data_IF_104265354680
#
_entry.id   IF_104265354680
#
_cell.length_a   1.000
_cell.length_b   1.000
_cell.length_c   1.000
_cell.angle_alpha   90.00
_cell.angle_beta   90.00
_cell.angle_gamma   90.00
#
_symmetry.space_group_name_H-M   'P 1'
#
loop_
_entity.id
_entity.type
_entity.pdbx_description
1 polymer ?
#
# COMPACT_ATOMS: atom_id res chain seq x y z
N UNK A 1 15.85 18.11 -22.64
CA UNK A 1 16.46 17.04 -21.64
C UNK A 1 15.51 16.31 -21.09
N UNK A 2 15.16 14.95 -21.28
CA UNK A 2 14.26 14.20 -20.35
C UNK A 2 14.66 13.94 -18.70
N UNK A 3 13.77 15.09 -17.63
CA UNK A 3 13.25 15.10 -16.63
C UNK A 3 13.84 13.69 -15.61
N UNK A 4 14.77 13.58 -14.55
CA UNK A 4 14.82 11.95 -14.00
C UNK A 4 13.49 11.68 -13.44
N UNK A 5 13.37 10.56 -14.06
CA UNK A 5 11.48 9.67 -13.77
C UNK A 5 11.41 9.41 -11.94
N UNK A 6 10.72 10.01 -11.34
CA UNK A 6 10.27 9.90 -10.01
C UNK A 6 9.73 8.68 -10.07
N UNK A 7 9.97 7.81 -9.05
CA UNK A 7 10.09 6.34 -8.68
C UNK A 7 9.31 6.74 -7.24
N UNK A 8 8.67 5.59 -7.07
CA UNK A 8 8.17 5.32 -5.42
C UNK A 8 8.69 4.19 -5.32
N UNK A 9 9.56 4.05 -4.05
CA UNK A 9 10.27 2.40 -3.17
C UNK A 9 9.53 2.58 -2.20
N UNK A 10 9.40 1.66 -1.71
CA UNK A 10 8.59 1.38 0.35
C UNK A 10 10.02 -0.07 0.64
N UNK A 11 10.18 0.86 1.40
CA UNK A 11 11.04 0.15 2.56
C UNK A 11 10.38 -0.45 3.69
N UNK A 12 10.30 -1.61 4.44
CA UNK A 12 9.78 -2.97 5.72
C UNK A 12 10.50 -2.04 6.49
N UNK A 13 10.73 -0.96 7.86
CA UNK A 13 10.93 -0.82 8.92
C UNK A 13 10.09 -2.31 10.08
N UNK A 14 11.07 -3.19 10.26
CA UNK A 14 10.45 -4.27 11.93
C UNK A 14 10.42 -3.16 12.77
N UNK A 15 9.40 -3.42 13.72
CA UNK A 15 9.12 -3.14 14.85
C UNK A 15 9.02 -4.62 16.01
N UNK A 16 9.36 -4.01 16.85
CA UNK A 16 9.36 -5.02 17.87
C UNK A 16 8.35 -4.21 19.25
N UNK A 17 7.07 -4.87 19.25
CA UNK A 17 6.25 -3.84 20.40
C UNK A 17 6.40 -5.57 20.58
N UNK A 18 5.85 -4.55 22.55
CA UNK A 18 5.25 -5.53 23.36
C UNK A 18 4.08 -6.35 22.98
N UNK A 19 3.59 -7.12 24.22
CA UNK A 19 2.36 -7.54 24.01
C UNK A 19 1.18 -6.64 24.18
N UNK A 20 1.30 -5.60 24.84
CA UNK A 20 0.27 -4.57 25.10
C UNK A 20 0.03 -3.72 24.07
N UNK A 21 0.90 -3.50 23.61
CA UNK A 21 1.32 -2.71 21.90
C UNK A 21 0.56 -3.31 20.75
N UNK A 22 1.21 -4.92 20.87
CA UNK A 22 -0.25 -5.61 19.84
C UNK A 22 -1.34 -5.14 19.95
N UNK A 23 -1.81 -5.44 21.25
CA UNK A 23 -3.46 -5.17 21.82
C UNK A 23 -3.56 -3.66 20.56
N UNK A 24 -3.11 -2.69 21.32
CA UNK A 24 -3.08 -1.65 20.90
C UNK A 24 -3.25 -1.43 19.36
N UNK A 25 -2.55 -2.31 19.05
CA UNK A 25 -2.11 -2.35 17.07
C UNK A 25 -3.72 -2.82 16.57
N UNK A 26 -3.97 -4.04 17.13
CA UNK A 26 -5.22 -5.34 16.67
C UNK A 26 -5.92 -4.12 16.72
N UNK A 27 -6.74 -3.50 18.01
CA UNK A 27 -7.65 -2.80 18.34
C UNK A 27 -8.03 -1.38 17.41
N UNK A 28 -6.76 -0.74 16.92
CA UNK A 28 -6.49 0.18 16.16
C UNK A 28 -6.73 -0.18 14.62
N UNK A 29 -6.11 -1.10 14.07
CA UNK A 29 -6.63 -1.74 12.93
C UNK A 29 -8.17 -2.07 12.93
N UNK A 30 -8.84 -2.49 13.89
CA UNK A 30 -10.07 -3.36 14.08
C UNK A 30 -11.21 -1.64 13.61
N UNK A 31 -10.86 -0.88 14.40
CA UNK A 31 -11.54 0.60 14.61
C UNK A 31 -11.36 0.96 13.08
N UNK A 32 -9.87 1.26 12.51
CA UNK A 32 -9.38 2.27 11.01
C UNK A 32 -10.45 1.22 10.16
N UNK A 33 -10.41 -0.18 10.25
CA UNK A 33 -11.50 -1.11 8.94
C UNK A 33 -12.61 -0.98 9.25
N UNK A 34 -13.26 -0.51 10.30
CA UNK A 34 -14.61 -0.50 10.63
C UNK A 34 -15.24 1.14 10.25
N UNK A 35 -14.47 1.72 10.39
CA UNK A 35 -14.30 3.08 9.56
C UNK A 35 -14.35 3.39 8.40
N UNK A 36 -13.03 2.63 7.47
CA UNK A 36 -13.11 2.26 6.49
C UNK A 36 -14.29 1.71 5.59
N UNK A 37 -14.84 0.73 6.30
CA UNK A 37 -15.76 0.09 5.71
C UNK A 37 -17.28 0.91 5.72
N UNK A 38 -17.78 1.73 6.97
CA UNK A 38 -18.48 2.62 6.80
C UNK A 38 -18.02 3.86 5.77
N UNK A 39 -17.23 4.02 5.69
CA UNK A 39 -16.70 5.54 4.53
C UNK A 39 -17.06 5.16 3.26
N UNK A 40 -16.80 3.56 2.33
CA UNK A 40 -16.70 2.82 1.61
C UNK A 40 -18.81 3.26 0.87
N UNK A 41 -19.27 2.95 1.87
CA UNK A 41 -20.69 2.80 1.76
C UNK A 41 -21.12 4.56 1.58
N UNK A 42 -20.68 5.49 2.45
CA UNK A 42 -20.65 6.62 1.90
C UNK A 42 -20.69 7.25 1.01
N UNK A 43 -19.54 6.79 0.58
CA UNK A 43 -18.94 7.45 -1.05
C UNK A 43 -19.59 6.70 -2.21
N UNK A 44 -19.73 5.36 -1.86
CA UNK A 44 -20.90 4.57 -3.15
C UNK A 44 -21.81 5.34 -3.47
N UNK A 45 -22.33 5.59 -2.23
CA UNK A 45 -24.05 6.29 -2.22
C UNK A 45 -23.64 7.54 -3.10
N UNK A 46 -23.11 8.60 -2.73
CA UNK A 46 -22.85 9.52 -3.17
C UNK A 46 -21.57 9.80 -4.65
N UNK A 47 -21.30 8.76 -5.40
CA UNK A 47 -20.33 8.79 -5.86
C UNK A 47 -20.72 9.59 -7.19
N UNK A 48 -21.92 9.75 -7.54
CA UNK A 48 -22.46 10.54 -8.88
C UNK A 48 -21.89 11.83 -8.55
N UNK A 49 -21.86 12.79 -7.36
CA UNK A 49 -21.65 14.00 -7.09
C UNK A 49 -19.72 14.07 -7.36
N UNK A 50 -19.16 12.70 -6.54
CA UNK A 50 -17.62 12.75 -5.69
C UNK A 50 -16.79 12.32 -6.84
N UNK A 51 -17.45 11.42 -7.48
CA UNK A 51 -16.40 10.62 -8.61
C UNK A 51 -15.46 11.81 -9.55
N UNK A 52 -16.28 13.02 -10.05
CA UNK A 52 -15.69 13.98 -10.75
C UNK A 52 -14.72 14.59 -10.27
N UNK A 53 -14.79 14.77 -8.61
CA UNK A 53 -13.76 15.91 -7.86
C UNK A 53 -12.21 15.19 -7.83
N UNK A 54 -11.19 16.08 -7.66
CA UNK A 54 -9.48 16.43 -7.10
C UNK A 54 -9.85 15.72 -6.27
N UNK A 55 -8.58 14.72 -6.26
CA UNK A 55 -8.78 14.34 -4.41
C UNK A 55 -8.62 15.40 -3.52
N UNK A 56 -7.85 16.71 -3.66
CA UNK A 56 -7.98 17.76 -3.06
C UNK A 56 -9.87 18.25 -2.44
N UNK A 57 -10.56 18.01 -3.60
CA UNK A 57 -11.79 18.85 -3.23
C UNK A 57 -12.84 17.44 -2.77
N UNK A 58 -12.46 16.05 -2.55
CA UNK A 58 -13.03 14.87 -2.43
C UNK A 58 -12.98 14.47 -1.06
N UNK A 59 -12.12 15.17 -0.18
CA UNK A 59 -12.06 14.66 1.23
C UNK A 59 -12.74 16.05 2.22
N UNK A 60 -12.71 17.10 1.77
CA UNK A 60 -13.86 18.03 2.41
C UNK A 60 -15.04 17.78 1.82
N UNK A 61 -15.71 17.11 0.82
CA UNK A 61 -16.27 16.94 0.19
C UNK A 61 -17.53 16.15 1.25
N UNK A 62 -16.46 14.44 1.19
CA UNK A 62 -17.02 13.40 2.36
C UNK A 62 -16.96 14.21 3.60
N UNK A 63 -16.03 14.71 3.78
CA UNK A 63 -16.19 15.42 5.43
C UNK A 63 -17.50 16.66 5.85
N UNK A 64 -18.02 17.27 4.69
CA UNK A 64 -19.05 17.80 5.13
C UNK A 64 -20.24 16.97 5.18
N UNK A 65 -20.22 15.35 4.65
CA UNK A 65 -21.50 14.65 4.58
C UNK A 65 -21.50 13.94 6.51
N UNK A 66 -20.14 13.46 6.74
CA UNK A 66 -20.69 13.00 7.90
C UNK A 66 -19.79 13.76 9.30
N UNK A 67 -19.04 14.65 9.19
CA UNK A 67 -18.19 14.95 10.57
C UNK A 67 -18.89 16.19 10.35
N UNK A 68 -19.35 16.62 11.88
CA UNK A 68 -19.58 17.38 12.79
C UNK A 68 -18.64 18.47 13.10
N UNK A 69 -19.12 19.75 12.92
CA UNK A 69 -18.31 20.87 13.23
C UNK A 69 -18.92 21.79 13.73
N UNK A 70 -18.38 23.22 15.00
CA UNK A 70 -19.27 24.14 15.02
C UNK A 70 -19.47 25.02 13.96
N UNK A 71 -19.12 25.03 12.97
CA UNK A 71 -19.45 25.51 11.48
C UNK A 71 -20.66 25.26 11.08
N UNK A 72 -20.79 23.98 11.39
CA UNK A 72 -21.71 22.81 10.33
C UNK A 72 -22.13 21.58 11.81
N UNK A 73 -23.31 21.73 12.17
CA UNK A 73 -23.61 21.65 13.48
C UNK A 73 -24.95 19.89 12.80
N UNK A 74 -25.33 20.17 11.75
CA UNK A 74 -26.60 19.14 10.94
C UNK A 74 -25.93 19.31 9.58
N UNK A 75 -25.47 17.65 9.74
CA UNK A 75 -24.71 16.83 9.06
C UNK A 75 -25.87 15.42 8.75
N UNK A 76 -25.25 14.70 7.34
CA UNK A 76 -26.38 13.48 6.59
C UNK A 76 -26.25 12.38 7.58
N UNK A 77 -25.18 12.16 7.97
CA UNK A 77 -24.05 10.77 8.50
C UNK A 77 -23.60 10.87 9.93
N UNK A 78 -24.55 11.45 10.55
CA UNK A 78 -24.14 11.63 12.07
C UNK A 78 -23.70 10.95 13.28
N UNK A 79 -24.01 9.41 12.82
CA UNK A 79 -23.89 8.47 13.31
C UNK A 79 -22.37 7.82 12.51
N UNK A 80 -21.36 8.25 12.38
CA UNK A 80 -19.88 8.15 12.21
C UNK A 80 -19.45 9.11 13.34
N UNK A 81 -19.75 9.88 13.47
CA UNK A 81 -19.37 10.44 14.62
C UNK A 81 -19.66 9.84 16.24
N UNK A 82 -21.03 9.40 16.44
CA UNK A 82 -21.18 8.44 17.62
C UNK A 82 -20.30 7.13 17.15
N UNK A 83 -20.43 6.70 16.22
CA UNK A 83 -19.74 4.88 16.20
C UNK A 83 -18.12 5.18 16.65
N UNK A 84 -17.78 6.59 15.91
CA UNK A 84 -16.19 6.57 16.26
C UNK A 84 -15.47 7.66 16.47
N UNK A 85 -16.25 7.30 18.20
CA UNK A 85 -16.30 9.01 18.54
C UNK A 85 -14.55 9.40 19.07
N UNK A 86 -14.44 10.91 19.07
CA UNK A 86 -12.81 11.15 18.41
C UNK A 86 -11.94 10.85 17.68
N UNK A 87 -12.50 10.61 16.50
CA UNK A 87 -11.85 9.49 15.42
C UNK A 87 -10.67 11.19 15.38
N UNK A 88 -9.42 10.39 14.82
CA UNK A 88 -8.52 11.22 14.55
C UNK A 88 -8.71 11.85 13.14
N UNK A 89 -8.33 13.35 12.63
CA UNK A 89 -8.68 13.99 11.52
C UNK A 89 -7.85 13.13 10.41
N UNK A 90 -6.51 12.65 10.48
CA UNK A 90 -5.75 12.46 9.52
C UNK A 90 -6.17 10.84 9.33
N UNK A 91 -6.55 10.29 10.42
CA UNK A 91 -6.63 8.84 10.40
C UNK A 91 -7.85 8.87 8.85
N UNK A 92 -9.27 9.88 9.64
CA UNK A 92 -10.00 10.10 8.80
C UNK A 92 -10.19 10.11 7.50
N UNK A 93 -9.17 10.98 6.94
CA UNK A 93 -8.34 11.41 5.75
C UNK A 93 -8.03 10.80 5.02
N UNK A 94 -7.01 9.52 5.67
CA UNK A 94 -6.41 8.59 5.56
C UNK A 94 -7.77 7.20 4.93
N UNK A 95 -8.57 7.06 5.46
CA UNK A 95 -9.68 6.16 5.42
C UNK A 95 -10.74 6.68 4.36
N UNK A 96 -10.98 8.25 4.08
CA UNK A 96 -11.48 8.97 2.76
C UNK A 96 -10.71 8.43 1.72
N UNK A 97 -9.74 9.18 1.51
CA UNK A 97 -8.53 8.46 0.57
C UNK A 97 -8.88 6.75 -0.17
N UNK A 98 -8.81 5.74 1.10
CA UNK A 98 -8.82 4.75 0.68
C UNK A 98 -10.04 4.17 0.22
N UNK A 99 -11.32 4.77 0.57
CA UNK A 99 -12.84 4.44 0.33
C UNK A 99 -12.76 4.79 -0.75
N UNK A 100 -12.65 5.96 -1.19
CA UNK A 100 -12.59 6.65 -2.85
C UNK A 100 -11.65 6.04 -3.51
N UNK A 101 -10.82 5.45 -3.50
CA UNK A 101 -9.90 4.10 -4.36
C UNK A 101 -10.90 2.91 -4.44
N UNK A 102 -11.33 2.40 -3.34
CA UNK A 102 -12.00 1.15 -3.80
C UNK A 102 -13.09 1.53 -4.34
N UNK A 103 -13.96 2.49 -3.93
CA UNK A 103 -14.94 2.95 -5.05
C UNK A 103 -15.07 3.27 -6.49
N UNK A 104 -13.96 4.30 -6.78
CA UNK A 104 -13.68 4.41 -8.11
C UNK A 104 -13.12 3.48 -8.88
N UNK A 105 -12.24 2.28 -8.29
CA UNK A 105 -11.73 0.98 -8.85
C UNK A 105 -12.93 -0.01 -9.05
N UNK A 106 -13.91 -0.24 -8.19
CA UNK A 106 -14.83 -0.90 -8.34
C UNK A 106 -16.70 -0.43 -9.56
N UNK A 107 -16.58 1.24 -9.31
CA UNK A 107 -17.47 1.55 -10.32
C UNK A 107 -16.69 1.47 -11.28
N UNK A 108 -15.43 2.06 -11.75
CA UNK A 108 -14.88 1.74 -13.19
C UNK A 108 -15.36 0.30 -13.72
N UNK A 109 -14.69 -0.86 -13.12
CA UNK A 109 -14.34 -1.97 -13.40
C UNK A 109 -16.24 -2.70 -13.85
N UNK A 110 -16.93 -1.92 -13.27
CA UNK A 110 -18.26 -2.18 -13.03
C UNK A 110 -19.17 -2.09 -14.38
N UNK A 111 -18.46 -0.65 -14.72
CA UNK A 111 -19.15 0.44 -15.75
C UNK A 111 -18.43 -0.71 -17.23
N UNK A 112 -17.03 -1.01 -17.19
CA UNK A 112 -16.39 -2.02 -18.17
C UNK A 112 -17.00 -3.19 -18.23
N UNK A 113 -17.65 -3.52 -17.09
CA UNK A 113 -18.43 -5.04 -17.13
C UNK A 113 -19.64 -4.53 -17.72
N UNK A 114 -20.63 -4.17 -17.29
CA UNK A 114 -21.66 -3.37 -18.47
C UNK A 114 -21.69 -2.98 -20.01
N UNK A 115 -20.36 -2.70 -20.33
CA UNK A 115 -19.91 -1.88 -21.89
C UNK A 115 -19.95 -3.79 -22.40
N UNK A 116 -19.74 -4.55 -21.45
CA UNK A 116 -19.49 -5.82 -22.80
C UNK A 116 -17.73 -6.33 -22.36
N UNK A 117 -17.35 -5.08 -21.72
CA UNK A 117 -15.80 -5.35 -21.98
C UNK A 117 -15.56 -6.69 -20.55
N UNK A 118 -16.12 -7.44 -21.31
CA UNK A 118 -16.26 -9.29 -20.58
C UNK A 118 -14.72 -9.88 -20.81
N UNK A 119 -14.49 -11.05 -19.55
CA UNK A 119 -13.72 -11.74 -20.35
C UNK A 119 -14.22 -13.06 -21.11
N UNK A 120 -15.68 -13.05 -20.46
CA UNK A 120 -16.43 -14.00 -21.34
C UNK A 120 -18.21 -13.76 -20.64
N UNK A 121 -18.93 -14.25 -21.87
CA UNK A 121 -20.81 -13.41 -21.63
C UNK A 121 -21.46 -13.44 -20.62
N UNK A 122 -20.67 -14.85 -19.99
CA UNK A 122 -20.91 -15.68 -17.84
C UNK A 122 -20.14 -15.10 -17.27
N UNK A 123 -19.38 -14.20 -17.41
CA UNK A 123 -18.56 -13.38 -16.00
C UNK A 123 -19.42 -12.86 -15.00
N UNK A 124 -19.93 -12.96 -13.77
CA UNK A 124 -20.12 -12.49 -13.00
C UNK A 124 -19.65 -11.07 -12.50
N UNK A 125 -20.26 -9.96 -12.27
CA UNK A 125 -20.04 -8.41 -11.91
C UNK A 125 -19.07 -8.46 -10.96
N UNK A 126 -18.23 -7.47 -10.82
CA UNK A 126 -17.32 -7.58 -9.93
C UNK A 126 -18.26 -7.31 -8.67
N UNK A 127 -17.32 -7.62 -7.65
CA UNK A 127 -18.27 -7.21 -6.69
C UNK A 127 -17.21 -6.00 -5.68
N UNK A 128 -18.00 -5.29 -4.99
CA UNK A 128 -17.61 -4.17 -4.07
C UNK A 128 -17.10 -4.88 -2.76
N UNK A 129 -15.88 -4.92 -2.59
CA UNK A 129 -15.57 -5.42 -1.11
C UNK A 129 -15.16 -4.23 0.04
N UNK A 130 -16.06 -4.56 0.98
CA UNK A 130 -16.45 -3.67 1.59
C UNK A 130 -14.94 -3.86 2.94
N UNK A 131 -14.79 -5.29 2.96
CA UNK A 131 -13.72 -5.82 4.31
C UNK A 131 -12.39 -5.48 4.05
N UNK A 132 -12.30 -4.63 2.74
CA UNK A 132 -10.77 -4.47 2.33
C UNK A 132 -9.97 -4.15 3.42
N UNK A 133 -8.99 -5.05 3.31
CA UNK A 133 -7.83 -4.95 4.15
C UNK A 133 -6.70 -3.86 4.59
N UNK A 134 -6.93 -3.44 4.89
CA UNK A 134 -6.63 -1.90 4.70
C UNK A 134 -5.68 -1.26 6.23
N UNK A 135 -4.98 -0.73 6.04
CA UNK A 135 -4.15 -0.46 6.99
C UNK A 135 -3.60 1.15 7.27
N UNK A 136 -3.71 1.28 8.74
CA UNK A 136 -3.70 2.84 8.60
C UNK A 136 -2.40 3.71 7.84
N UNK A 137 -2.91 4.85 7.39
CA UNK A 137 -1.45 5.46 6.82
C UNK A 137 -1.39 6.57 7.76
N UNK A 138 -0.78 6.47 8.71
CA UNK A 138 0.32 7.40 9.38
C UNK A 138 1.06 8.74 9.20
N UNK A 139 0.46 9.72 9.04
CA UNK A 139 0.66 11.37 8.94
C UNK A 139 2.13 12.01 9.90
N UNK A 140 2.88 12.14 9.54
CA UNK A 140 3.77 13.00 10.44
C UNK A 140 3.11 13.78 11.31
N UNK A 141 3.94 13.93 12.64
CA UNK A 141 3.22 14.68 13.69
C UNK A 141 2.17 14.43 14.57
N UNK A 142 0.92 13.67 13.49
CA UNK A 142 -0.54 13.47 13.84
C UNK A 142 -1.08 12.10 14.26
N UNK A 143 0.00 11.39 13.03
CA UNK A 143 -0.37 9.63 13.72
C UNK A 143 0.56 8.93 14.26
N UNK A 144 2.03 9.69 13.58
CA UNK A 144 3.10 9.15 14.14
C UNK A 144 4.32 9.90 14.22
N UNK A 145 5.42 10.07 15.20
CA UNK A 145 6.43 10.73 15.20
C UNK A 145 7.77 10.04 15.41
N UNK A 146 8.57 10.36 14.67
CA UNK A 146 10.12 9.63 14.84
C UNK A 146 11.04 10.34 15.81
N UNK A 147 11.43 9.48 16.71
CA UNK A 147 12.52 9.91 17.83
C UNK A 147 13.83 8.95 17.27
N UNK A 148 14.80 9.84 15.98
CA UNK A 148 15.55 9.28 15.40
C UNK A 148 15.32 8.03 14.72
N UNK A 149 15.75 7.03 14.46
CA UNK A 149 15.55 6.08 13.54
C UNK A 149 15.06 4.68 14.89
N UNK A 150 15.44 4.52 16.02
CA UNK A 150 15.74 3.92 16.51
C UNK A 150 14.05 3.76 17.08
N UNK A 151 13.73 4.35 17.37
CA UNK A 151 12.13 4.60 17.77
C UNK A 151 10.67 5.17 17.05
N UNK A 152 9.73 5.21 17.23
CA UNK A 152 8.52 5.61 16.48
C UNK A 152 7.12 5.68 17.69
N UNK A 153 6.61 6.79 17.96
CA UNK A 153 5.94 7.06 18.55
C UNK A 153 4.85 7.07 17.43
N UNK A 154 3.38 6.34 17.67
CA UNK A 154 2.16 5.91 16.57
C UNK A 154 1.27 6.48 18.07
N UNK A 155 0.30 7.29 17.32
CA UNK A 155 -0.82 7.00 17.90
C UNK A 155 -1.96 5.99 17.39
N UNK A 156 -2.50 5.15 18.45
CA UNK A 156 -3.05 4.34 18.79
C UNK A 156 -4.79 4.11 19.40
N UNK A 157 -5.51 3.67 19.34
CA UNK A 157 -6.51 3.24 19.90
C UNK A 157 -6.88 2.14 20.85
N UNK A 158 -6.73 2.59 22.33
CA UNK A 158 -6.82 1.85 23.32
C UNK A 158 -8.61 0.77 23.55
N UNK A 159 -9.06 1.12 23.01
CA UNK A 159 -10.66 0.60 23.18
C UNK A 159 -11.47 1.77 23.19
N UNK A 160 -11.01 2.91 23.84
CA UNK A 160 -11.74 3.83 24.31
C UNK A 160 -11.32 5.66 24.05
N UNK A 161 -9.94 5.48 23.46
CA UNK A 161 -9.56 6.63 22.95
C UNK A 161 -8.21 6.44 22.61
N UNK A 162 -7.79 7.97 21.90
CA UNK A 162 -6.75 7.56 20.97
C UNK A 162 -5.90 7.96 21.76
N UNK A 163 -4.33 7.32 21.96
CA UNK A 163 -3.40 7.34 22.71
C UNK A 163 -1.91 7.23 22.16
N UNK A 164 -1.24 8.09 22.23
CA UNK A 164 0.16 7.97 22.07
C UNK A 164 1.00 6.74 22.53
N UNK A 165 1.52 5.76 21.62
CA UNK A 165 2.90 4.65 22.16
C UNK A 165 3.89 4.92 21.42
N UNK A 166 5.11 4.49 22.20
CA UNK A 166 6.44 4.42 21.64
C UNK A 166 6.94 2.86 21.46
N UNK A 167 7.25 2.72 20.13
CA UNK A 167 7.56 1.02 19.78
C UNK A 167 9.35 1.85 19.31
N UNK A 168 9.47 -0.01 19.15
CA UNK A 168 11.20 0.20 18.98
C UNK A 168 11.24 -0.35 17.28
N UNK A 169 11.99 0.35 15.97
CA UNK A 169 12.33 0.02 15.05
C UNK A 169 13.71 -1.20 15.48
N UNK A 170 12.92 -2.51 15.29
CA UNK A 170 14.31 -3.74 15.19
C UNK A 170 14.50 -3.49 13.85
N UNK A 171 14.19 -2.97 12.88
CA UNK A 171 15.26 -3.83 11.85
C UNK A 171 14.70 -2.25 10.39
N UNK A 172 15.64 -1.73 9.86
CA UNK A 172 15.38 -0.53 8.82
C UNK A 172 16.16 -1.24 7.54
N UNK A 173 15.44 -0.32 6.44
CA UNK A 173 16.57 -0.35 5.57
C UNK A 173 17.17 1.14 4.99
N UNK A 174 18.28 1.46 4.16
CA UNK A 174 18.97 2.27 3.53
C UNK A 174 18.14 3.30 3.43
N UNK A 175 17.30 3.49 2.89
CA UNK A 175 16.75 4.61 1.68
C UNK A 175 16.49 5.75 2.53
N UNK A 176 16.62 6.05 3.56
CA UNK A 176 16.42 6.92 4.62
C UNK A 176 17.89 7.56 4.40
N UNK A 177 18.73 6.77 4.57
CA UNK A 177 20.54 7.65 4.31
C UNK A 177 20.47 8.56 3.31
N UNK A 178 19.77 7.98 1.86
CA UNK A 178 20.27 8.43 0.70
C UNK A 178 19.27 10.19 0.87
N UNK A 179 20.36 11.48 0.68
CA UNK A 179 19.97 13.01 1.02
C UNK A 179 18.60 12.70 -0.27
N UNK A 180 18.55 12.75 -1.23
CA UNK A 180 17.66 12.67 -2.58
C UNK A 180 16.50 12.15 -2.28
N UNK A 181 16.36 10.99 -1.45
CA UNK A 181 14.88 9.95 -0.94
C UNK A 181 14.34 11.11 -0.22
N UNK A 182 12.85 11.51 -0.93
CA UNK A 182 12.16 12.09 0.19
C UNK A 182 11.12 11.15 0.78
N UNK A 183 11.30 10.64 2.48
CA UNK A 183 10.08 10.05 2.76
C UNK A 183 8.83 10.39 2.60
N UNK A 184 8.17 9.44 2.57
CA UNK A 184 6.49 9.87 2.49
C UNK A 184 5.78 9.30 3.88
N UNK A 185 4.27 9.21 3.78
CA UNK A 185 3.47 8.96 4.63
C UNK A 185 3.73 7.57 4.93
N UNK A 186 3.85 6.44 6.74
CA UNK A 186 3.85 5.06 6.26
C UNK A 186 2.89 4.55 6.88
N UNK A 187 2.59 3.00 6.26
CA UNK A 187 1.53 2.56 6.49
C UNK A 187 1.93 1.58 7.66
N UNK A 188 0.84 1.53 8.97
CA UNK A 188 0.60 0.41 10.29
C UNK A 188 0.89 -0.92 9.52
N UNK A 189 1.75 -1.66 9.33
CA UNK A 189 1.28 -3.30 9.18
C UNK A 189 1.70 -4.40 10.26
N UNK A 190 -0.08 -4.54 10.37
CA UNK A 190 -0.01 -5.55 11.74
C UNK A 190 -1.04 -6.42 11.24
N UNK A 191 -0.55 -7.76 12.03
CA UNK A 191 -0.97 -9.12 11.70
C UNK A 191 -0.19 -10.09 12.76
N UNK A 192 -0.64 -11.07 13.14
CA UNK A 192 -0.43 -12.39 13.50
C UNK A 192 1.23 -12.98 13.05
N UNK A 193 1.81 -12.41 11.61
CA UNK A 193 2.99 -12.68 11.27
C UNK A 193 3.98 -11.27 11.20
N UNK A 194 2.87 -10.52 11.26
CA UNK A 194 3.76 -9.26 10.41
C UNK A 194 3.40 -7.86 11.33
N UNK A 195 4.83 -7.34 11.95
CA UNK A 195 4.56 -6.35 12.66
C UNK A 195 5.95 -5.35 11.79
N UNK A 196 5.26 -4.41 11.26
CA UNK A 196 6.28 -3.08 10.52
C UNK A 196 5.40 -1.88 9.77
N UNK A 197 6.25 -1.12 10.06
CA UNK A 197 6.02 -0.06 9.12
C UNK A 197 6.22 -0.13 7.60
N UNK A 198 5.44 0.09 6.39
CA UNK A 198 5.85 -0.05 5.28
C UNK A 198 5.68 1.55 4.76
N UNK A 199 6.85 1.76 4.73
CA UNK A 199 7.35 3.42 4.24
C UNK A 199 8.10 3.47 3.45
N UNK A 200 7.33 4.35 2.50
CA UNK A 200 7.14 4.67 0.90
C UNK A 200 8.41 5.70 0.84
N UNK A 201 9.60 5.92 0.21
CA UNK A 201 10.65 6.52 -0.42
C UNK A 201 9.28 7.51 -1.93
N UNK A 202 9.47 8.81 -2.19
CA UNK A 202 9.79 9.69 -3.86
C UNK A 202 11.69 9.52 -3.68
N UNK A 203 12.01 8.50 -4.53
CA UNK A 203 13.11 8.06 -5.12
C UNK A 203 13.20 9.48 -6.61
N UNK A 204 14.75 10.05 -6.92
CA UNK A 204 14.85 10.63 -8.15
C UNK A 204 16.32 9.97 -8.14
N UNK A 205 16.36 8.89 -8.85
CA UNK A 205 17.82 8.27 -9.68
C UNK A 205 18.37 9.07 -9.93
N UNK A 206 19.84 9.68 -9.77
CA UNK A 206 20.70 10.01 -10.55
C UNK A 206 20.46 9.50 -12.02
N UNK A 207 21.07 10.61 -13.09
CA UNK A 207 21.02 10.09 -14.64
C UNK A 207 22.76 10.15 -14.19
N UNK A 208 22.39 8.15 -15.09
CA UNK A 208 23.66 7.82 -15.35
C UNK A 208 24.68 8.76 -16.56
N UNK A 209 25.76 8.69 -16.21
CA UNK A 209 26.69 9.57 -16.34
C UNK A 209 27.39 8.34 -17.56
N UNK A 210 27.68 9.20 -18.97
CA UNK A 210 27.85 8.64 -19.75
C UNK A 210 29.52 7.56 -19.69
N UNK A 211 30.66 7.90 -19.37
CA UNK A 211 31.54 7.74 -18.78
C UNK A 211 31.47 6.04 -17.47
N UNK A 212 30.50 6.16 -16.79
CA UNK A 212 30.07 4.91 -16.11
C UNK A 212 29.62 3.68 -16.56
N UNK A 213 30.23 2.75 -15.94
CA UNK A 213 30.41 1.83 -16.51
C UNK A 213 29.08 1.08 -15.96
N UNK A 214 28.52 -0.04 -17.25
CA UNK A 214 27.22 -0.35 -17.24
C UNK A 214 26.87 -2.07 -16.39
N UNK A 215 25.97 -2.15 -15.53
CA UNK A 215 25.72 -3.58 -15.60
C UNK A 215 24.52 -4.13 -15.97
N UNK A 216 24.84 -5.27 -16.84
CA UNK A 216 23.75 -5.54 -18.07
C UNK A 216 23.46 -6.79 -16.95
N UNK A 217 22.54 -7.21 -16.23
CA UNK A 217 21.31 -8.38 -15.91
C UNK A 217 20.60 -9.45 -16.80
N UNK A 218 20.81 -10.15 -17.17
CA UNK A 218 19.74 -11.19 -18.09
C UNK A 218 19.39 -12.57 -16.99
N UNK A 219 18.71 -12.63 -17.14
CA UNK A 219 17.71 -14.09 -16.54
C UNK A 219 17.52 -14.90 -17.02
N UNK A 220 18.55 -16.25 -16.86
CA UNK A 220 18.89 -17.58 -17.38
C UNK A 220 17.74 -18.44 -17.20
N UNK A 221 17.47 -19.18 -18.16
CA UNK A 221 16.77 -20.41 -17.89
C UNK A 221 16.96 -21.59 -17.06
N UNK A 222 18.42 -21.74 -16.76
CA UNK A 222 19.38 -22.56 -16.54
C UNK A 222 20.24 -22.17 -15.43
N UNK A 223 20.44 -20.75 -15.25
CA UNK A 223 21.13 -19.85 -14.51
C UNK A 223 20.15 -18.89 -13.80
N UNK A 224 20.18 -18.74 -12.09
CA UNK A 224 19.31 -17.42 -11.89
C UNK A 224 19.05 -16.31 -12.81
N UNK A 225 20.83 -15.17 -12.66
CA UNK A 225 20.60 -14.75 -13.78
C UNK A 225 22.13 -14.25 -13.85
N UNK A 226 22.53 -14.10 -15.11
CA UNK A 226 23.99 -13.72 -15.53
C UNK A 226 24.03 -12.24 -15.25
N UNK A 227 24.80 -11.72 -14.87
CA UNK A 227 25.89 -10.29 -14.67
C UNK A 227 26.95 -10.15 -15.60
N UNK A 228 26.68 -9.09 -16.11
CA UNK A 228 27.86 -8.56 -17.06
C UNK A 228 28.20 -7.16 -16.69
N UNK A 229 29.46 -6.54 -15.95
CA UNK A 229 29.72 -5.11 -15.97
C UNK A 229 30.82 -4.93 -17.35
N UNK A 230 30.15 -4.08 -18.09
CA UNK A 230 30.78 -3.74 -19.37
C UNK A 230 31.06 -2.04 -19.26
N UNK A 231 32.55 -1.78 -19.52
CA UNK A 231 32.75 -0.04 -19.59
C UNK A 231 32.04 0.40 -20.71
N UNK A 232 32.22 1.88 -20.72
CA UNK A 232 31.58 2.42 -21.72
C UNK A 232 32.38 2.50 -23.49
N UNK A 233 33.55 2.04 -23.28
CA UNK A 233 34.10 1.33 -24.60
C UNK A 233 33.71 -0.34 -25.08
N UNK A 234 32.55 -1.04 -24.29
CA UNK A 234 32.43 -1.78 -24.39
C UNK A 234 33.03 -2.74 -24.15
N UNK A 235 33.79 -3.02 -22.93
CA UNK A 235 35.09 -4.27 -22.67
C UNK A 235 34.33 -4.51 -21.25
N UNK A 236 34.33 -6.13 -21.66
CA UNK A 236 33.73 -6.44 -19.99
C UNK A 236 34.34 -7.03 -19.49
N UNK A 237 34.21 -5.97 -18.15
CA UNK A 237 35.32 -6.45 -16.59
C UNK A 237 34.81 -7.19 -16.03
N UNK A 238 33.57 -7.28 -15.70
CA UNK A 238 33.17 -8.79 -14.90
C UNK A 238 31.87 -9.20 -15.50
N UNK A 239 31.95 -10.65 -15.57
CA UNK A 239 30.69 -11.60 -15.76
C UNK A 239 31.09 -12.35 -14.60
N UNK A 240 29.57 -12.63 -13.84
CA UNK A 240 29.19 -13.78 -13.27
C UNK A 240 27.90 -14.59 -13.38
N UNK A 241 27.57 -15.43 -13.35
CA UNK A 241 26.92 -16.27 -13.28
C UNK A 241 25.92 -16.52 -11.53
N UNK A 242 24.76 -15.56 -11.09
CA UNK A 242 24.26 -15.91 -9.58
C UNK A 242 23.15 -17.14 -9.96
N UNK A 243 23.52 -18.11 -8.95
CA UNK A 243 22.90 -19.33 -9.27
C UNK A 243 23.37 -20.31 -7.47
N UNK A 244 22.30 -19.01 -6.94
CA UNK A 244 22.80 -19.44 -5.29
C UNK A 244 21.25 -20.33 -5.05
N UNK A 245 21.35 -21.96 -4.92
CA UNK A 245 20.37 -22.58 -4.39
C UNK A 245 19.57 -22.43 -3.00
N UNK A 246 19.70 -21.55 -2.12
CA UNK A 246 18.94 -20.64 -1.51
C UNK A 246 17.66 -20.25 -2.45
N UNK A 247 18.01 -19.12 -3.58
CA UNK A 247 17.18 -18.43 -4.16
C UNK A 247 16.55 -18.98 -5.37
N UNK A 248 17.21 -20.26 -5.69
CA UNK A 248 16.17 -20.78 -6.27
C UNK A 248 14.98 -21.74 -5.90
N UNK A 249 15.33 -22.35 -4.60
CA UNK A 249 14.62 -22.70 -3.69
C UNK A 249 13.17 -21.88 -2.87
N UNK A 250 13.46 -20.35 -2.60
CA UNK A 250 12.85 -19.94 -2.62
C UNK A 250 11.64 -19.28 -4.26
N UNK A 251 12.42 -19.50 -4.74
CA UNK A 251 11.65 -19.03 -6.44
C UNK A 251 10.75 -20.18 -6.80
N UNK A 252 11.27 -21.51 -6.77
CA UNK A 252 10.67 -22.62 -7.01
C UNK A 252 9.26 -22.92 -5.83
N UNK A 253 9.69 -22.66 -4.59
CA UNK A 253 8.63 -22.45 -3.67
C UNK A 253 7.36 -21.45 -3.86
N UNK A 254 7.83 -20.23 -4.60
CA UNK A 254 7.06 -19.37 -4.86
C UNK A 254 6.39 -19.70 -6.05
N UNK A 255 6.73 -20.07 -6.94
CA UNK A 255 6.05 -20.84 -8.27
C UNK A 255 5.37 -21.49 -8.02
N UNK A 256 5.66 -22.30 -7.24
CA UNK A 256 4.38 -24.12 -7.01
C UNK A 256 3.58 -23.15 -6.47
N UNK A 257 3.48 -22.20 -5.36
CA UNK A 257 2.81 -21.52 -4.85
C UNK A 257 1.71 -20.82 -6.21
N UNK A 258 2.72 -20.07 -6.73
CA UNK A 258 1.14 -19.48 -7.68
C UNK A 258 0.92 -20.36 -9.05
N UNK A 259 1.55 -21.56 -9.50
CA UNK A 259 1.00 -22.55 -10.00
C UNK A 259 -0.16 -23.20 -9.26
N UNK A 260 0.02 -23.58 -7.85
CA UNK A 260 -1.29 -24.50 -7.10
C UNK A 260 -2.24 -23.08 -7.13
N UNK A 261 -2.31 -21.94 -7.12
CA UNK A 261 -3.13 -20.68 -7.19
C UNK A 261 -3.47 -20.61 -8.51
N UNK A 262 -2.81 -20.76 -9.37
CA UNK A 262 -3.31 -20.87 -11.14
C UNK A 262 -4.23 -21.82 -11.43
N UNK A 263 -3.91 -23.13 -10.98
CA UNK A 263 -4.53 -24.13 -11.23
C UNK A 263 -6.04 -24.01 -10.39
N UNK A 264 -6.12 -23.99 -9.31
CA UNK A 264 -7.37 -23.47 -8.54
C UNK A 264 -8.49 -22.22 -9.49
N UNK A 265 -7.91 -21.48 -9.89
CA UNK A 265 -7.98 -20.51 -11.35
C UNK A 265 -8.04 -20.72 -11.98
N UNK A 266 -7.90 -21.76 -13.00
CA UNK A 266 -7.69 -22.26 -14.42
C UNK A 266 -8.32 -23.44 -15.01
N UNK A 267 -8.71 -24.00 -14.01
CA UNK A 267 -9.31 -25.76 -14.49
C UNK A 267 -8.26 -26.17 -15.29
N UNK A 268 -8.65 -27.10 -15.87
CA UNK A 268 -8.28 -27.79 -17.34
C UNK A 268 -8.48 -27.09 -19.02
N UNK A 269 -7.17 -26.12 -18.28
CA UNK A 269 -7.25 -25.28 -20.03
C UNK A 269 -7.50 -24.03 -20.05
N UNK A 270 -7.78 -22.95 -18.66
CA UNK A 270 -8.49 -21.53 -18.40
C UNK A 270 -7.22 -20.95 -19.01
N UNK A 271 -7.62 -19.57 -19.21
CA UNK A 271 -6.48 -18.78 -19.45
C UNK A 271 -6.02 -17.90 -17.81
N UNK A 272 -5.01 -16.84 -17.44
CA UNK A 272 -4.65 -16.13 -16.62
C UNK A 272 -5.36 -14.87 -16.47
N UNK A 273 -5.94 -14.00 -15.64
CA UNK A 273 -6.31 -13.11 -16.07
C UNK A 273 -5.33 -12.04 -16.18
N UNK A 274 -5.82 -10.44 -16.45
CA UNK A 274 -4.90 -9.23 -16.97
C UNK A 274 -4.91 -9.18 -15.08
N UNK A 275 -3.73 -9.02 -14.77
CA UNK A 275 -3.51 -9.02 -13.23
C UNK A 275 -3.23 -10.60 -12.48
N UNK A 276 -3.53 -11.58 -13.00
CA UNK A 276 -3.08 -12.41 -11.74
C UNK A 276 -1.34 -12.28 -11.05
N UNK A 277 -1.60 -12.46 -9.57
CA UNK A 277 -0.56 -12.34 -8.97
C UNK A 277 0.21 -10.72 -9.22
N UNK A 278 -0.64 -10.00 -9.83
CA UNK A 278 0.37 -8.57 -10.14
C UNK A 278 0.72 -7.75 -8.77
N UNK A 279 0.62 -8.13 -7.56
CA UNK A 279 0.68 -7.94 -6.30
C UNK A 279 1.73 -8.67 -5.37
N UNK A 280 1.75 -9.80 -5.67
CA UNK A 280 2.59 -10.80 -5.05
C UNK A 280 3.52 -10.51 -5.18
#
# INVERSE_FOLDING_TARGET
MKTSTKVIRTDKWKLNPSYKQKELFEETLKVYRQACRYLIGIVYVHWSDLGGLTAEQLTPAVEKLMHETAKRPNIKYPQFNKAFYKFPSYYRRAAIAFAAGQVSSFVTRYREWQSGNRKKRSSKPPKLNAEAGCYPVLYKGQCYKLHGFNQVEIKVFDGKNWVWTIVQIAGLRERHQVTTNKMMSPSLIFNDKYCHLSVPFTCRPEKRKPEANVTAVDLGINTTATVAVVTHDGTVIHCDFIHLGRDIDCRDKRLKSVSRRASKTMGKGGKLHKGFCSNT
#
